data_IF_685366640319
#
_entry.id   IF_685366640319
#
_cell.length_a   1.000
_cell.length_b   1.000
_cell.length_c   1.000
_cell.angle_alpha   90.00
_cell.angle_beta   90.00
_cell.angle_gamma   90.00
#
_symmetry.space_group_name_H-M   'P 1'
#
loop_
_entity.id
_entity.type
_entity.pdbx_description
1 polymer ?
#
# COMPACT_ATOMS: atom_id res chain seq x y z
N UNK A 1 -63.24 -55.41 18.71
CA UNK A 1 -64.24 -54.47 18.71
C UNK A 1 -63.33 -53.45 19.38
N UNK A 2 -62.73 -52.49 19.25
CA UNK A 2 -63.04 -51.81 18.04
C UNK A 2 -61.90 -50.41 17.86
N UNK A 3 -61.61 -49.80 16.97
CA UNK A 3 -60.96 -48.48 16.11
C UNK A 3 -60.51 -47.23 17.05
N UNK A 4 -59.73 -46.69 16.64
CA UNK A 4 -59.15 -45.53 16.77
C UNK A 4 -59.79 -44.17 16.90
N UNK A 5 -58.78 -43.33 17.72
CA UNK A 5 -58.82 -42.15 16.14
C UNK A 5 -57.22 -41.07 16.83
N UNK A 6 -56.50 -41.05 15.85
CA UNK A 6 -55.39 -39.93 15.45
C UNK A 6 -56.46 -38.36 16.12
N UNK A 7 -56.04 -37.60 16.99
CA UNK A 7 -55.80 -36.35 16.80
C UNK A 7 -54.03 -35.61 16.62
N UNK A 8 -53.90 -35.06 15.63
CA UNK A 8 -53.14 -34.09 15.71
C UNK A 8 -52.94 -32.88 16.32
N UNK A 9 -51.69 -32.62 17.54
CA UNK A 9 -51.47 -31.51 18.03
C UNK A 9 -50.39 -30.80 17.80
N UNK A 10 -51.09 -29.61 16.89
CA UNK A 10 -49.57 -28.49 16.63
C UNK A 10 -48.93 -28.14 17.67
N UNK A 11 -47.49 -28.18 17.13
CA UNK A 11 -46.62 -27.27 18.12
C UNK A 11 -46.44 -25.55 17.83
N UNK A 12 -47.27 -25.34 19.45
CA UNK A 12 -47.48 -23.75 18.74
C UNK A 12 -46.04 -23.39 19.49
N UNK A 13 -45.40 -23.05 18.70
CA UNK A 13 -44.34 -22.16 19.33
C UNK A 13 -44.65 -20.91 20.03
N UNK A 14 -44.25 -21.29 21.46
CA UNK A 14 -44.48 -20.07 22.25
C UNK A 14 -43.81 -18.58 21.86
N UNK A 15 -44.42 -17.66 21.76
CA UNK A 15 -43.47 -16.42 21.61
C UNK A 15 -43.14 -15.92 23.48
N UNK A 16 -41.44 -16.09 22.97
CA UNK A 16 -41.06 -16.00 24.20
C UNK A 16 -41.04 -14.51 24.35
N UNK A 17 -42.22 -13.99 25.71
CA UNK A 17 -42.06 -12.19 25.48
C UNK A 17 -40.81 -12.13 26.76
N UNK A 18 -40.60 -10.96 26.13
CA UNK A 18 -38.92 -10.62 26.65
C UNK A 18 -39.41 -9.53 28.31
N UNK A 19 -38.70 -10.07 29.09
CA UNK A 19 -38.84 -9.78 30.05
C UNK A 19 -37.56 -9.91 30.64
N UNK A 20 -36.18 -9.99 30.14
CA UNK A 20 -34.68 -10.27 30.58
C UNK A 20 -34.07 -8.94 30.06
N UNK A 21 -33.89 -7.67 30.62
CA UNK A 21 -33.35 -6.33 30.64
C UNK A 21 -31.61 -6.17 30.25
N UNK A 22 -31.71 -7.66 29.57
CA UNK A 22 -29.78 -7.32 29.34
C UNK A 22 -30.54 -7.61 27.56
N UNK A 23 -29.63 -5.87 27.00
CA UNK A 23 -29.63 -5.65 25.60
C UNK A 23 -29.32 -6.41 24.84
N UNK A 24 -30.29 -6.70 23.54
CA UNK A 24 -29.90 -8.03 22.59
C UNK A 24 -28.45 -7.40 22.22
N UNK A 25 -27.67 -8.87 22.01
CA UNK A 25 -26.36 -9.23 21.64
C UNK A 25 -25.85 -8.16 20.22
N UNK A 26 -25.11 -7.25 20.37
CA UNK A 26 -24.48 -6.80 18.92
C UNK A 26 -24.30 -7.52 17.90
N UNK A 27 -24.02 -9.45 18.16
CA UNK A 27 -23.99 -9.93 17.22
C UNK A 27 -25.69 -10.39 16.42
N UNK A 28 -26.71 -9.93 16.99
CA UNK A 28 -27.91 -10.10 16.58
C UNK A 28 -28.67 -9.04 15.65
N UNK A 29 -27.84 -7.48 15.28
CA UNK A 29 -28.17 -6.63 14.57
C UNK A 29 -27.91 -6.94 13.03
N UNK A 30 -29.14 -6.32 12.43
CA UNK A 30 -29.72 -6.58 11.27
C UNK A 30 -28.79 -6.91 10.30
N UNK A 31 -27.97 -7.14 8.87
CA UNK A 31 -27.23 -7.30 8.17
C UNK A 31 -27.46 -5.38 7.47
N UNK A 32 -28.58 -5.13 6.93
CA UNK A 32 -29.36 -3.90 6.34
C UNK A 32 -28.77 -2.87 7.06
N UNK A 33 -29.10 -2.96 8.01
CA UNK A 33 -28.04 -1.63 9.33
C UNK A 33 -26.77 -1.81 9.19
N UNK A 34 -26.20 -2.57 9.60
CA UNK A 34 -24.64 -2.66 9.35
C UNK A 34 -24.03 -2.74 8.54
N UNK A 35 -24.86 -2.53 7.26
CA UNK A 35 -24.57 -2.53 5.61
C UNK A 35 -24.40 -0.85 6.08
N UNK A 36 -25.74 -0.21 6.46
CA UNK A 36 -25.87 1.32 6.48
C UNK A 36 -25.19 1.89 7.34
N UNK A 37 -24.78 1.78 8.83
CA UNK A 37 -23.86 1.62 9.37
C UNK A 37 -22.13 1.75 8.40
N UNK A 38 -22.15 1.12 8.04
CA UNK A 38 -20.82 0.54 7.50
C UNK A 38 -20.77 1.69 6.22
N UNK A 39 -21.15 1.80 5.52
CA UNK A 39 -21.31 2.23 4.42
C UNK A 39 -21.04 4.08 4.69
N UNK A 40 -21.49 4.61 5.95
CA UNK A 40 -21.25 6.15 6.56
C UNK A 40 -19.91 6.37 7.04
N UNK A 41 -18.82 5.48 7.14
CA UNK A 41 -17.63 5.32 8.20
C UNK A 41 -16.75 5.93 7.44
N UNK A 42 -15.76 6.34 7.66
CA UNK A 42 -14.80 6.86 6.87
C UNK A 42 -14.05 5.77 6.90
N UNK A 43 -12.20 5.45 6.40
CA UNK A 43 -11.79 4.56 6.55
C UNK A 43 -10.53 4.07 7.55
N UNK A 44 -10.72 4.90 8.53
CA UNK A 44 -9.88 5.17 9.83
C UNK A 44 -10.77 4.24 11.10
N UNK A 45 -12.10 4.80 10.65
CA UNK A 45 -13.43 4.06 11.16
C UNK A 45 -13.38 2.18 11.48
N UNK A 46 -13.33 2.07 9.71
CA UNK A 46 -13.72 0.82 9.56
C UNK A 46 -12.90 -0.62 10.29
N UNK A 47 -12.08 -0.15 11.01
CA UNK A 47 -11.11 -1.02 12.13
C UNK A 47 -11.75 -1.42 12.97
N UNK A 48 -12.36 -0.40 14.11
CA UNK A 48 -13.13 0.07 14.50
C UNK A 48 -14.52 -1.07 14.79
N UNK A 49 -15.36 -0.72 13.78
CA UNK A 49 -16.69 -1.66 13.26
C UNK A 49 -15.98 -2.90 13.41
N UNK A 50 -15.38 -3.57 12.62
CA UNK A 50 -14.67 -4.52 12.40
C UNK A 50 -14.58 -5.43 13.53
N UNK A 51 -14.34 -4.52 14.64
CA UNK A 51 -13.48 -5.29 16.06
C UNK A 51 -15.12 -5.30 16.89
N UNK A 52 -16.34 -5.02 16.54
CA UNK A 52 -17.14 -4.99 17.93
C UNK A 52 -17.32 -6.51 18.07
N UNK A 53 -17.65 -7.56 17.83
CA UNK A 53 -17.61 -8.35 17.91
C UNK A 53 -16.78 -9.53 16.08
N UNK A 54 -17.05 -11.01 16.33
CA UNK A 54 -16.83 -12.07 15.38
C UNK A 54 -18.05 -12.00 14.60
N UNK A 55 -19.30 -11.52 14.60
CA UNK A 55 -20.07 -11.49 13.55
C UNK A 55 -19.95 -10.26 12.53
N UNK A 56 -19.63 -9.02 13.17
CA UNK A 56 -19.50 -7.91 12.94
C UNK A 56 -18.20 -7.84 11.99
N UNK A 57 -16.95 -8.53 12.27
CA UNK A 57 -15.66 -8.62 11.75
C UNK A 57 -15.76 -9.70 10.52
N UNK A 58 -16.88 -10.99 10.63
CA UNK A 58 -16.89 -11.37 9.75
C UNK A 58 -18.06 -10.52 8.37
N UNK A 59 -18.92 -9.81 8.37
CA UNK A 59 -19.57 -8.89 7.90
C UNK A 59 -19.12 -7.81 7.03
N UNK A 60 -17.97 -7.44 8.19
CA UNK A 60 -16.84 -6.36 7.28
C UNK A 60 -15.81 -6.60 6.36
N UNK A 61 -15.57 -8.00 6.34
CA UNK A 61 -14.31 -8.82 5.73
C UNK A 61 -14.94 -8.90 4.49
N UNK A 62 -16.86 -9.44 4.29
CA UNK A 62 -17.19 -9.80 3.10
C UNK A 62 -17.44 -8.74 2.15
N UNK A 63 -17.63 -7.68 3.25
CA UNK A 63 -18.32 -6.46 2.26
C UNK A 63 -17.10 -5.59 2.20
N UNK A 64 -15.80 -5.99 2.59
CA UNK A 64 -14.15 -4.82 2.58
C UNK A 64 -14.07 -4.19 1.20
N UNK A 65 -14.13 -5.14 0.18
CA UNK A 65 -14.12 -4.71 -1.15
C UNK A 65 -14.87 -3.50 -1.89
N UNK A 66 -16.14 -3.67 -1.59
CA UNK A 66 -17.22 -2.84 -1.77
C UNK A 66 -17.20 -1.22 -0.82
N UNK A 67 -17.18 -1.61 0.14
CA UNK A 67 -16.72 -0.24 1.01
C UNK A 67 -15.61 0.58 0.68
N UNK A 68 -13.87 -0.07 0.03
CA UNK A 68 -13.29 0.22 -0.46
C UNK A 68 -13.31 1.08 -1.46
N UNK A 69 -14.19 0.43 -2.56
CA UNK A 69 -14.51 0.89 -3.25
C UNK A 69 -15.35 2.39 -3.44
N UNK A 70 -16.13 2.37 -2.54
CA UNK A 70 -16.96 3.37 -2.24
C UNK A 70 -15.94 5.04 -1.83
N UNK A 71 -15.21 4.78 -1.36
CA UNK A 71 -14.27 5.51 -0.92
C UNK A 71 -13.58 6.35 -1.87
N UNK A 72 -13.44 7.57 -1.40
CA UNK A 72 -12.52 8.82 -2.39
C UNK A 72 -11.55 8.56 -2.24
N UNK A 73 -10.50 9.14 -2.99
CA UNK A 73 -9.24 8.73 -3.06
C UNK A 73 -8.27 9.54 -1.52
N UNK A 74 -7.89 8.54 -0.29
CA UNK A 74 -7.36 9.06 0.51
C UNK A 74 -6.17 9.73 0.24
N UNK A 75 -5.35 10.91 0.51
CA UNK A 75 -4.15 11.76 0.46
C UNK A 75 -3.17 10.90 2.07
N UNK A 76 -2.35 10.34 2.39
CA UNK A 76 -1.97 10.78 3.10
C UNK A 76 -0.01 11.34 3.21
N UNK A 77 -0.01 11.99 4.09
CA UNK A 77 0.75 12.97 4.69
C UNK A 77 1.67 12.67 5.60
N UNK A 78 2.85 12.20 5.91
CA UNK A 78 3.75 11.91 6.65
C UNK A 78 5.12 12.63 6.68
N UNK A 79 4.72 13.15 7.99
CA UNK A 79 5.98 14.19 8.68
C UNK A 79 6.47 14.09 10.00
N UNK A 80 7.74 14.50 9.45
CA UNK A 80 8.91 14.70 10.98
C UNK A 80 8.78 15.83 11.75
N UNK A 81 8.08 15.85 12.74
CA UNK A 81 8.16 17.20 13.75
C UNK A 81 9.80 16.97 14.00
N UNK A 82 10.20 18.08 13.84
CA UNK A 82 11.74 18.48 14.04
C UNK A 82 11.90 18.09 15.54
N UNK A 83 12.38 17.37 15.96
CA UNK A 83 12.79 17.22 17.77
C UNK A 83 11.88 16.01 18.32
N UNK A 84 11.21 14.93 17.46
CA UNK A 84 10.58 13.81 17.90
C UNK A 84 11.14 12.31 17.44
N UNK A 85 11.55 11.22 17.98
CA UNK A 85 11.59 9.58 17.14
C UNK A 85 10.59 9.23 16.44
N UNK A 86 9.22 9.98 16.82
CA UNK A 86 8.06 9.38 16.19
C UNK A 86 8.10 10.10 14.95
N UNK A 87 7.14 9.53 14.01
CA UNK A 87 6.49 10.05 12.52
C UNK A 87 4.69 10.09 12.66
N UNK A 88 4.61 11.49 12.61
CA UNK A 88 2.70 11.79 12.49
C UNK A 88 3.02 11.89 11.14
N UNK A 89 1.49 10.88 10.86
CA UNK A 89 0.96 10.37 9.99
C UNK A 89 -0.58 11.40 9.74
N UNK A 90 -1.26 11.73 8.78
CA UNK A 90 -1.64 12.26 8.54
C UNK A 90 -2.91 11.72 7.21
N UNK A 91 -4.11 11.14 7.73
CA UNK A 91 -4.56 10.94 6.41
C UNK A 91 -6.09 11.89 6.28
N UNK A 92 -5.62 12.34 4.71
CA UNK A 92 -6.64 13.44 4.47
C UNK A 92 -7.38 13.02 3.18
N UNK A 93 -9.32 12.76 3.77
CA UNK A 93 -9.82 12.24 2.47
C UNK A 93 -9.84 13.49 1.11
N UNK A 94 -9.45 13.58 0.27
CA UNK A 94 -8.97 14.71 -0.99
C UNK A 94 -9.85 15.27 -1.39
N UNK A 95 -11.33 14.48 -1.09
CA UNK A 95 -13.15 15.25 -1.72
C UNK A 95 -13.56 15.70 -0.48
N UNK A 96 -13.36 15.06 0.96
CA UNK A 96 -13.82 15.71 1.96
C UNK A 96 -13.10 17.14 2.57
N UNK A 97 -13.61 18.27 2.82
CA UNK A 97 -12.96 19.04 3.95
C UNK A 97 -12.67 18.79 4.95
N UNK A 98 -11.88 18.96 6.09
CA UNK A 98 -12.18 18.91 7.44
C UNK A 98 -11.89 17.84 7.84
N UNK A 99 -11.85 16.67 6.71
CA UNK A 99 -12.03 15.31 7.86
C UNK A 99 -10.30 14.78 7.93
N UNK A 100 -9.27 15.56 8.54
CA UNK A 100 -8.15 14.75 8.87
C UNK A 100 -7.45 13.78 9.56
N UNK A 101 -7.31 12.84 9.59
CA UNK A 101 -7.24 11.92 10.75
C UNK A 101 -5.72 11.92 11.01
N UNK A 102 -4.99 12.21 12.13
CA UNK A 102 -3.62 12.45 12.79
C UNK A 102 -3.62 11.31 13.51
N UNK A 103 -2.34 10.43 13.77
CA UNK A 103 -1.97 9.46 14.64
C UNK A 103 -0.56 9.53 14.50
N UNK A 104 -0.27 9.20 15.71
CA UNK A 104 1.53 8.65 15.86
C UNK A 104 1.13 7.25 14.97
N UNK A 105 2.59 6.63 14.26
CA UNK A 105 2.65 5.67 13.60
C UNK A 105 3.70 4.58 14.84
N UNK A 106 2.79 3.74 15.00
CA UNK A 106 3.42 2.11 15.78
C UNK A 106 4.73 2.20 15.12
N UNK A 107 5.85 1.86 16.31
CA UNK A 107 7.22 1.18 15.90
C UNK A 107 8.05 2.36 14.86
N UNK A 108 7.61 3.73 14.83
CA UNK A 108 8.56 4.74 14.24
C UNK A 108 9.52 5.16 14.22
N UNK A 109 9.74 4.91 16.09
CA UNK A 109 11.54 5.44 16.66
C UNK A 109 12.13 5.64 16.15
N UNK A 110 12.41 6.41 15.32
CA UNK A 110 14.09 6.16 14.68
C UNK A 110 14.32 5.45 13.41
N UNK A 111 12.86 5.17 12.52
CA UNK A 111 12.74 4.42 11.60
C UNK A 111 12.35 5.64 10.73
N UNK A 112 12.93 5.58 9.12
CA UNK A 112 12.59 6.86 8.02
C UNK A 112 11.51 5.70 7.26
N UNK A 113 10.13 6.83 6.51
CA UNK A 113 9.60 5.99 6.07
C UNK A 113 10.19 6.04 4.47
N UNK A 114 10.24 5.22 3.95
CA UNK A 114 11.14 4.90 3.10
C UNK A 114 10.70 5.22 1.23
N UNK A 115 9.19 4.40 1.54
CA UNK A 115 7.90 4.10 0.15
C UNK A 115 6.55 3.89 0.90
N UNK A 116 5.99 3.35 -0.37
CA UNK A 116 4.51 2.93 0.38
C UNK A 116 3.96 2.16 -0.49
N UNK A 117 3.84 0.65 0.07
CA UNK A 117 3.28 -0.47 -0.95
C UNK A 117 2.33 -0.94 -1.04
N UNK A 118 1.31 -1.85 -1.48
CA UNK A 118 0.46 -2.51 -1.21
C UNK A 118 -0.41 -2.40 0.06
N UNK A 119 -0.71 -0.99 0.34
CA UNK A 119 -1.63 -0.35 1.37
C UNK A 119 -0.81 -0.73 2.61
N UNK A 120 0.71 -0.68 2.62
CA UNK A 120 1.83 -0.73 3.71
C UNK A 120 2.69 0.65 3.86
N UNK A 121 2.98 1.30 4.96
CA UNK A 121 4.18 2.25 4.83
C UNK A 121 5.34 1.38 4.68
N UNK A 122 6.53 1.77 3.93
CA UNK A 122 7.63 0.89 4.36
C UNK A 122 8.98 1.82 5.49
N UNK A 123 8.71 1.18 6.53
CA UNK A 123 9.54 1.89 7.67
C UNK A 123 11.15 1.52 7.37
N UNK A 124 12.24 1.99 7.56
CA UNK A 124 13.73 1.50 7.25
C UNK A 124 13.93 2.44 9.07
N UNK A 125 14.61 1.09 9.81
CA UNK A 125 15.47 1.44 10.60
C UNK A 125 17.22 1.80 10.42
N UNK A 126 17.66 2.57 10.21
CA UNK A 126 19.24 3.11 9.91
C UNK A 126 20.25 2.11 11.18
N UNK A 127 19.59 3.00 12.28
CA UNK A 127 20.69 2.13 13.44
C UNK A 127 20.30 0.30 13.52
N UNK A 128 18.77 -0.04 13.25
CA UNK A 128 18.31 -1.54 13.40
C UNK A 128 18.82 -2.08 12.21
N UNK A 129 18.71 -1.57 11.32
CA UNK A 129 19.05 -2.59 9.80
C UNK A 129 18.21 -3.21 10.12
N UNK A 130 16.52 -2.69 10.13
CA UNK A 130 15.92 -3.65 9.57
C UNK A 130 14.59 -2.85 9.00
N UNK A 131 13.37 -3.46 8.34
CA UNK A 131 12.21 -2.57 7.74
C UNK A 131 11.00 -3.74 8.27
N UNK A 132 10.17 -2.40 8.36
CA UNK A 132 9.01 -2.43 8.87
C UNK A 132 7.88 -2.54 7.72
N UNK A 133 6.62 -3.05 7.20
CA UNK A 133 5.41 -2.96 7.00
C UNK A 133 4.67 -2.62 7.29
N UNK A 134 3.97 -1.56 7.57
CA UNK A 134 2.53 -0.99 8.64
C UNK A 134 1.72 -0.43 7.78
N UNK A 135 0.41 -1.13 7.78
CA UNK A 135 -0.42 -1.15 7.65
C UNK A 135 -1.43 0.39 8.60
N UNK A 136 -1.45 1.90 7.95
CA UNK A 136 -1.71 3.14 8.24
C UNK A 136 -2.95 3.28 8.64
N UNK A 137 -4.04 2.05 8.39
CA UNK A 137 -5.17 1.95 9.41
C UNK A 137 -5.48 0.82 10.27
N UNK A 138 -4.74 0.00 9.96
CA UNK A 138 -5.29 -1.10 11.17
C UNK A 138 -3.76 -1.16 12.14
N UNK A 139 -2.73 -0.66 11.99
CA UNK A 139 -1.77 -0.21 12.51
C UNK A 139 -1.07 -2.17 13.02
N UNK A 140 -1.56 -2.56 11.92
CA UNK A 140 -0.79 -4.02 12.04
C UNK A 140 0.58 -3.63 10.72
N UNK A 141 1.99 -4.59 11.47
CA UNK A 141 3.30 -4.72 10.94
C UNK A 141 3.55 -5.71 10.83
N UNK A 142 4.54 -5.84 9.66
CA UNK A 142 5.54 -6.82 9.07
C UNK A 142 6.65 -6.67 9.56
N UNK A 143 7.44 -7.29 10.36
CA UNK A 143 8.72 -7.09 10.53
C UNK A 143 10.17 -8.19 9.71
N UNK A 144 10.98 -7.58 8.46
CA UNK A 144 11.69 -7.67 8.36
C UNK A 144 13.43 -7.48 8.72
N UNK A 145 13.67 -8.46 9.95
CA UNK A 145 14.97 -8.13 10.67
C UNK A 145 16.63 -8.47 9.67
N UNK A 146 17.60 -7.93 10.26
CA UNK A 146 18.76 -8.73 9.99
C UNK A 146 19.29 -8.20 8.42
N UNK A 147 18.71 -6.82 7.43
CA UNK A 147 18.85 -6.70 6.29
C UNK A 147 20.65 -6.60 6.30
N UNK A 148 21.57 -7.02 5.05
CA UNK A 148 23.27 -7.44 5.33
C UNK A 148 23.64 -6.07 5.14
N UNK A 149 24.61 -6.29 6.04
CA UNK A 149 25.89 -4.73 6.02
C UNK A 149 25.96 -3.91 5.15
N UNK A 150 26.27 -4.69 4.01
CA UNK A 150 26.74 -4.03 2.80
C UNK A 150 25.19 -3.09 2.49
N UNK A 151 24.22 -2.90 2.74
CA UNK A 151 23.17 -2.13 2.32
C UNK A 151 23.36 -0.81 3.02
N UNK A 152 23.15 0.15 1.84
CA UNK A 152 23.04 1.94 2.37
C UNK A 152 22.43 1.96 3.67
N UNK A 153 22.73 2.75 4.67
CA UNK A 153 22.37 3.08 5.74
C UNK A 153 21.72 5.01 5.79
N UNK A 154 21.54 5.06 4.29
CA UNK A 154 21.27 6.32 3.69
C UNK A 154 19.61 5.89 3.31
N UNK A 155 18.78 6.79 4.05
CA UNK A 155 17.29 6.41 3.56
C UNK A 155 16.50 6.91 2.82
N UNK A 156 17.32 7.87 1.86
CA UNK A 156 17.29 8.59 0.92
C UNK A 156 17.45 7.56 -0.13
N UNK A 157 18.10 6.31 -0.69
CA UNK A 157 18.66 5.73 -1.49
C UNK A 157 18.00 4.53 -1.33
N UNK A 158 17.53 3.94 -0.69
CA UNK A 158 16.12 3.21 -0.14
C UNK A 158 14.72 3.27 -0.83
N UNK A 159 14.60 2.07 -1.80
CA UNK A 159 13.72 1.73 -2.74
C UNK A 159 13.01 0.58 -2.28
N UNK A 160 11.34 0.30 -1.95
CA UNK A 160 11.39 -0.88 -2.45
C UNK A 160 9.66 -1.08 -2.68
N UNK A 161 9.30 -2.49 -2.76
CA UNK A 161 8.03 -2.57 -2.69
C UNK A 161 7.98 -3.99 -2.38
N UNK A 162 6.32 -4.44 -1.97
CA UNK A 162 6.06 -5.68 -1.60
C UNK A 162 5.19 -6.66 -2.76
N UNK A 163 4.94 -7.64 -3.05
CA UNK A 163 4.34 -8.23 -3.95
C UNK A 163 3.98 -9.76 -3.07
N UNK A 164 3.10 -10.52 -3.59
CA UNK A 164 2.40 -11.90 -3.02
C UNK A 164 2.83 -12.65 -4.23
N UNK A 165 3.55 -13.56 -3.85
CA UNK A 165 4.17 -14.70 -4.64
C UNK A 165 3.22 -16.12 -4.44
N UNK A 166 2.41 -16.09 -5.22
CA UNK A 166 1.49 -17.24 -5.49
C UNK A 166 2.58 -18.40 -4.94
N UNK A 167 3.15 -18.92 -5.60
CA UNK A 167 4.56 -19.84 -6.10
C UNK A 167 4.75 -20.26 -4.61
N UNK A 168 5.45 -19.34 -3.62
CA UNK A 168 6.00 -19.71 -2.57
C UNK A 168 4.62 -19.11 -1.68
N UNK A 169 3.39 -19.10 -1.59
CA UNK A 169 2.38 -18.84 -1.22
C UNK A 169 2.93 -17.64 0.21
N UNK A 170 3.41 -16.63 -0.10
CA UNK A 170 3.88 -15.85 0.66
C UNK A 170 4.57 -14.70 0.11
N UNK A 171 4.68 -13.49 1.02
CA UNK A 171 4.64 -12.35 0.87
C UNK A 171 6.52 -12.08 0.47
N UNK A 172 6.54 -11.59 -0.48
CA UNK A 172 8.02 -10.87 -1.37
C UNK A 172 8.30 -9.77 -0.81
N UNK A 173 9.27 -8.96 0.03
CA UNK A 173 9.46 -7.37 0.27
C UNK A 173 11.11 -7.46 -0.40
N UNK A 174 10.66 -7.21 -1.58
CA UNK A 174 12.35 -6.12 -2.46
C UNK A 174 12.57 -5.31 -2.47
N UNK A 175 13.72 -4.85 -2.49
CA UNK A 175 14.38 -3.40 -2.10
C UNK A 175 15.61 -3.68 -2.48
N UNK A 176 16.08 -2.26 -3.04
CA UNK A 176 17.37 -1.81 -3.89
C UNK A 176 18.15 -0.50 -2.66
N UNK A 177 19.12 -0.36 -2.96
CA UNK A 177 19.96 0.64 -1.66
C UNK A 177 20.66 1.46 -2.68
N UNK A 178 20.59 1.36 -4.19
CA UNK A 178 21.31 2.07 -5.13
C UNK A 178 22.53 1.86 -5.41
N UNK A 179 22.59 0.17 -4.98
CA UNK A 179 23.55 -0.22 -5.18
C UNK A 179 23.44 -1.26 -6.43
N UNK A 180 24.75 -1.96 -6.66
CA UNK A 180 24.18 -3.11 -8.08
C UNK A 180 23.17 -4.37 -7.39
N UNK A 181 22.61 -4.34 -6.60
CA UNK A 181 21.68 -5.36 -5.84
C UNK A 181 20.47 -5.17 -5.46
N UNK A 182 19.78 -5.93 -5.80
CA UNK A 182 18.41 -6.06 -5.50
C UNK A 182 18.29 -7.32 -4.60
N UNK A 183 17.57 -6.75 -3.54
CA UNK A 183 17.40 -7.27 -2.01
C UNK A 183 16.23 -7.80 -1.88
N UNK A 184 15.84 -8.96 -2.01
CA UNK A 184 14.16 -9.46 -1.21
C UNK A 184 14.55 -10.53 -0.15
N UNK A 185 13.61 -10.80 0.60
CA UNK A 185 13.07 -11.15 1.83
C UNK A 185 12.03 -11.66 1.22
N UNK A 186 11.57 -13.23 2.29
CA UNK A 186 10.36 -14.21 1.93
C UNK A 186 9.55 -13.94 3.41
N UNK A 187 8.52 -13.20 4.08
CA UNK A 187 7.96 -13.13 4.73
C UNK A 187 8.14 -14.36 5.66
N UNK A 188 8.02 -14.46 6.73
CA UNK A 188 8.26 -15.38 7.65
C UNK A 188 9.57 -16.42 7.62
N UNK A 189 10.52 -16.44 6.83
CA UNK A 189 11.56 -16.77 6.30
C UNK A 189 12.89 -16.07 7.09
N UNK A 190 12.94 -14.81 7.35
CA UNK A 190 13.97 -14.14 7.94
C UNK A 190 15.01 -14.01 7.04
N UNK A 191 15.70 -14.53 6.26
CA UNK A 191 16.84 -14.70 5.13
C UNK A 191 16.66 -13.65 4.16
N UNK A 192 17.94 -12.63 3.85
CA UNK A 192 17.79 -11.80 2.61
C UNK A 192 18.91 -12.57 1.44
N UNK A 193 18.13 -12.72 0.29
CA UNK A 193 18.67 -12.79 -1.16
C UNK A 193 18.89 -11.72 -1.86
N UNK A 194 19.41 -11.77 -2.88
CA UNK A 194 19.92 -10.81 -3.50
C UNK A 194 20.01 -11.49 -5.20
N UNK A 195 19.95 -10.35 -6.15
CA UNK A 195 19.88 -10.50 -7.75
C UNK A 195 21.25 -9.35 -7.78
N UNK A 196 22.08 -10.13 -8.29
CA UNK A 196 22.88 -8.80 -8.76
C UNK A 196 22.47 -8.01 -10.69
N UNK A 197 23.15 -7.09 -10.31
CA UNK A 197 23.04 -6.22 -11.65
C UNK A 197 24.70 -5.91 -12.10
N UNK A 198 24.65 -5.49 -13.57
CA UNK A 198 26.19 -5.00 -13.79
C UNK A 198 26.31 -3.25 -13.69
N UNK A 199 24.86 -2.73 -12.85
CA UNK A 199 24.95 -0.96 -13.10
C UNK A 199 24.28 -1.33 -11.67
N UNK A 200 24.53 -0.07 -11.13
CA UNK A 200 23.61 0.33 -9.98
C UNK A 200 21.94 0.69 -10.52
N UNK A 201 21.34 0.43 -9.42
CA UNK A 201 19.98 -0.04 -9.99
C UNK A 201 18.95 1.43 -8.78
N UNK A 202 18.61 2.26 -9.39
CA UNK A 202 17.93 3.42 -9.42
C UNK A 202 16.42 3.48 -8.51
N UNK A 203 15.63 2.52 -9.26
CA UNK A 203 14.25 2.59 -8.69
C UNK A 203 13.94 1.28 -9.23
N UNK A 204 12.54 0.25 -8.20
CA UNK A 204 11.93 -0.51 -8.11
C UNK A 204 10.54 0.00 -8.27
N UNK A 205 9.57 -1.69 -9.32
CA UNK A 205 8.39 -1.35 -9.28
C UNK A 205 7.64 -2.70 -9.50
N UNK A 206 6.95 -2.65 -9.07
CA UNK A 206 6.02 -3.98 -9.16
C UNK A 206 4.80 -3.47 -10.48
N UNK A 207 4.68 -4.25 -11.18
CA UNK A 207 3.82 -3.51 -12.53
C UNK A 207 3.21 -4.64 -13.07
N UNK A 208 1.70 -4.87 -13.14
CA UNK A 208 1.31 -6.10 -13.98
C UNK A 208 1.26 -7.36 -13.56
N UNK A 209 1.74 -7.58 -12.54
CA UNK A 209 1.86 -8.73 -11.78
C UNK A 209 3.32 -9.18 -11.95
N UNK A 210 4.24 -8.25 -12.94
CA UNK A 210 5.78 -8.76 -12.91
C UNK A 210 6.16 -7.42 -11.93
N UNK A 211 7.77 -7.66 -12.03
CA UNK A 211 8.57 -6.95 -10.84
C UNK A 211 9.40 -6.38 -11.84
N UNK A 212 9.91 -4.96 -12.21
CA UNK A 212 10.76 -3.97 -12.82
C UNK A 212 11.74 -3.47 -12.06
N UNK A 213 12.95 -2.99 -12.82
CA UNK A 213 14.27 -2.35 -12.02
C UNK A 213 14.40 -1.37 -13.08
N UNK A 214 15.08 -0.34 -12.87
CA UNK A 214 16.07 0.54 -13.98
C UNK A 214 17.56 0.64 -13.18
N UNK A 215 18.57 0.86 -14.06
CA UNK A 215 19.53 1.42 -13.73
C UNK A 215 20.07 2.50 -13.97
N UNK A 216 21.38 2.71 -13.73
CA UNK A 216 21.92 3.74 -14.45
C UNK A 216 21.91 4.18 -15.47
N UNK A 217 22.08 3.63 -15.80
CA UNK A 217 22.62 3.18 -17.54
C UNK A 217 20.80 3.42 -18.33
N UNK A 218 19.41 3.48 -17.76
CA UNK A 218 17.98 3.51 -18.31
C UNK A 218 18.27 2.19 -18.57
N UNK A 219 18.74 1.19 -18.39
CA UNK A 219 18.11 -0.20 -19.09
C UNK A 219 16.85 -0.42 -18.29
N UNK A 220 15.92 -0.77 -18.89
CA UNK A 220 14.69 -1.62 -17.78
C UNK A 220 15.24 -2.88 -17.98
N UNK A 221 14.70 -3.30 -16.73
CA UNK A 221 14.97 -4.95 -16.55
C UNK A 221 13.74 -5.55 -15.68
N UNK A 222 13.65 -6.87 -15.65
CA UNK A 222 12.34 -7.62 -15.29
C UNK A 222 12.94 -8.51 -14.33
N UNK A 223 12.90 -8.50 -13.10
CA UNK A 223 13.13 -8.98 -11.99
C UNK A 223 11.98 -10.48 -11.86
N UNK A 224 12.74 -11.74 -12.09
CA UNK A 224 12.02 -13.01 -11.80
C UNK A 224 12.38 -13.23 -10.62
N UNK A 225 12.19 -13.54 -9.01
CA UNK A 225 12.35 -14.38 -8.14
C UNK A 225 12.37 -16.39 -7.67
N UNK A 226 11.51 -16.29 -9.15
CA UNK A 226 10.88 -17.74 -9.13
C UNK A 226 10.82 -18.21 -10.27
N UNK A 227 11.22 -19.33 -11.29
CA UNK A 227 11.91 -20.32 -10.14
C UNK A 227 13.23 -19.99 -9.86
N UNK A 228 13.77 -19.52 -10.56
CA UNK A 228 15.06 -19.15 -10.16
C UNK A 228 15.48 -17.73 -10.40
N UNK A 229 15.88 -16.79 -9.05
CA UNK A 229 16.08 -15.32 -9.08
C UNK A 229 17.21 -14.78 -10.19
N UNK A 230 16.57 -14.00 -11.13
CA UNK A 230 17.49 -13.29 -12.16
C UNK A 230 16.49 -12.04 -12.43
N UNK A 231 18.04 -11.40 -13.07
CA UNK A 231 17.56 -10.10 -13.52
C UNK A 231 17.52 -10.28 -15.12
N UNK A 232 16.75 -9.86 -16.29
CA UNK A 232 17.29 -10.20 -17.63
C UNK A 232 16.43 -8.47 -17.74
N UNK A 233 17.78 -8.00 -19.12
CA UNK A 233 17.46 -6.80 -19.77
C UNK A 233 16.03 -7.04 -20.38
N UNK A 234 15.98 -5.76 -20.70
CA UNK A 234 14.56 -5.87 -21.40
C UNK A 234 15.03 -4.40 -22.65
N UNK A 235 15.20 -4.73 -23.82
CA UNK A 235 15.70 -4.10 -24.96
C UNK A 235 14.74 -3.14 -25.20
N UNK A 236 14.86 -1.78 -24.63
CA UNK A 236 14.39 -0.65 -25.09
C UNK A 236 14.51 0.10 -25.93
N UNK A 237 14.01 0.65 -26.52
CA UNK A 237 14.04 2.07 -27.72
C UNK A 237 13.76 3.71 -27.12
N UNK A 238 14.57 4.56 -27.63
CA UNK A 238 14.33 6.09 -26.90
C UNK A 238 14.06 6.18 -25.65
N UNK A 239 15.15 5.08 -24.76
CA UNK A 239 15.78 5.54 -23.36
C UNK A 239 16.02 7.19 -23.55
N UNK A 240 15.23 7.94 -22.58
CA UNK A 240 15.87 9.55 -22.18
C UNK A 240 17.39 9.41 -21.69
N UNK A 241 18.12 10.38 -22.23
CA UNK A 241 19.64 10.00 -21.96
C UNK A 241 19.32 11.38 -20.29
N UNK A 242 19.50 10.19 -19.39
CA UNK A 242 19.49 10.75 -17.72
C UNK A 242 20.78 10.30 -16.92
N UNK A 243 20.94 11.70 -16.44
CA UNK A 243 22.59 11.41 -15.66
C UNK A 243 21.87 11.01 -14.45
N UNK A 244 20.93 11.36 -13.18
CA UNK A 244 20.65 11.19 -12.19
C UNK A 244 18.94 11.30 -12.19
N UNK A 245 18.27 10.59 -10.86
CA UNK A 245 16.90 11.01 -10.05
C UNK A 245 15.42 10.56 -11.60
N UNK A 246 15.99 9.04 -11.84
CA UNK A 246 15.04 8.55 -12.29
C UNK A 246 13.67 7.64 -11.36
N UNK A 247 12.48 7.76 -11.42
CA UNK A 247 11.64 7.19 -10.59
C UNK A 247 10.25 6.72 -10.98
N UNK A 248 10.08 5.69 -11.39
CA UNK A 248 9.05 4.60 -12.16
C UNK A 248 7.71 5.34 -11.48
N UNK A 249 6.65 5.44 -12.01
CA UNK A 249 5.54 5.68 -11.85
C UNK A 249 4.46 4.90 -12.27
N UNK A 250 2.99 4.40 -12.16
CA UNK A 250 2.50 3.73 -12.80
C UNK A 250 0.97 4.46 -12.42
N UNK A 251 0.29 4.88 -13.59
CA UNK A 251 -1.31 5.36 -13.73
C UNK A 251 -1.81 4.56 -14.10
N UNK A 252 -3.37 3.68 -13.65
CA UNK A 252 -4.10 2.33 -14.67
C UNK A 252 -2.88 1.61 -15.38
N UNK A 253 -3.15 0.93 -16.73
CA UNK A 253 -2.19 0.13 -17.19
C UNK A 253 -1.37 0.56 -18.02
N UNK A 254 -0.86 1.80 -17.39
CA UNK A 254 0.94 2.80 -18.13
C UNK A 254 1.69 2.65 -16.93
N UNK A 255 2.87 2.21 -17.53
CA UNK A 255 4.08 2.90 -16.79
C UNK A 255 4.97 3.73 -16.93
N UNK A 256 5.37 4.59 -16.50
CA UNK A 256 6.40 5.54 -16.83
C UNK A 256 7.66 5.98 -16.22
N UNK A 257 8.24 6.49 -16.28
CA UNK A 257 9.52 6.74 -15.86
C UNK A 257 9.38 8.61 -15.78
N UNK A 258 9.95 9.28 -14.58
CA UNK A 258 9.48 10.52 -14.67
C UNK A 258 11.74 10.73 -14.00
N UNK A 259 11.62 11.93 -14.66
CA UNK A 259 12.73 13.03 -13.75
C UNK A 259 12.16 14.48 -13.53
N UNK A 260 13.28 15.07 -12.35
CA UNK A 260 12.58 16.00 -11.99
C UNK A 260 13.83 17.12 -13.35
N UNK A 261 13.49 17.80 -13.71
CA UNK A 261 14.58 19.16 -14.26
C UNK A 261 14.74 20.27 -13.51
N UNK A 262 15.78 20.44 -12.63
CA UNK A 262 15.91 21.73 -11.78
C UNK A 262 16.04 22.74 -12.36
N UNK A 263 16.52 22.84 -13.57
CA UNK A 263 16.98 24.05 -14.43
C UNK A 263 15.34 25.00 -15.01
N UNK A 264 14.82 24.12 -15.01
CA UNK A 264 12.93 24.22 -15.70
C UNK A 264 12.23 24.11 -14.41
N UNK A 265 12.16 23.78 -13.47
CA UNK A 265 11.31 23.29 -12.29
C UNK A 265 10.21 22.82 -12.48
N UNK A 266 10.37 21.41 -13.43
CA UNK A 266 9.18 20.71 -14.44
C UNK A 266 9.91 19.06 -13.93
N UNK A 267 8.61 18.30 -13.86
CA UNK A 267 9.08 16.94 -13.96
C UNK A 267 8.43 16.61 -15.61
N UNK A 268 9.64 15.59 -16.09
CA UNK A 268 9.13 15.31 -17.39
C UNK A 268 8.62 13.65 -17.17
N UNK A 269 8.07 13.37 -18.21
CA UNK A 269 7.44 11.64 -18.13
C UNK A 269 7.40 11.10 -19.36
N UNK A 270 8.06 10.00 -19.11
CA UNK A 270 8.12 9.08 -20.52
C UNK A 270 7.18 8.03 -20.06
N UNK A 271 6.55 7.51 -21.05
CA UNK A 271 5.54 6.36 -21.18
C UNK A 271 6.43 5.25 -21.50
N UNK A 272 5.95 3.80 -20.67
CA UNK A 272 6.68 2.80 -21.50
C UNK A 272 5.64 2.26 -22.92
N UNK A 273 6.01 1.98 -23.85
CA UNK A 273 4.76 1.03 -24.72
C UNK A 273 5.19 0.08 -25.08
N UNK A 274 4.40 -0.63 -24.67
CA UNK A 274 5.01 -2.58 -24.23
C UNK A 274 4.77 -3.19 -25.68
N UNK A 275 4.15 -2.15 -26.43
CA UNK A 275 3.59 -3.26 -27.60
C UNK A 275 5.66 -3.14 -28.78
N UNK A 276 5.71 -2.00 -28.72
CA UNK A 276 6.74 -1.41 -29.17
C UNK A 276 8.32 -1.82 -28.50
N UNK A 277 8.01 -1.54 -27.14
CA UNK A 277 9.15 -2.08 -25.88
C UNK A 277 10.10 -0.34 -26.21
N UNK A 278 9.87 0.75 -26.72
CA UNK A 278 9.99 1.60 -26.62
C UNK A 278 9.43 3.46 -25.56
N UNK A 279 10.08 3.67 -25.23
CA UNK A 279 10.19 4.85 -24.29
C UNK A 279 9.48 6.16 -25.50
N UNK A 280 8.38 6.76 -24.72
CA UNK A 280 7.39 8.05 -25.26
C UNK A 280 7.11 8.71 -24.29
N UNK A 281 7.58 10.27 -24.88
CA UNK A 281 7.49 11.28 -24.44
C UNK A 281 6.23 12.00 -23.95
N UNK A 282 5.38 12.01 -22.47
CA UNK A 282 4.39 12.86 -22.94
C UNK A 282 4.31 13.84 -22.80
N UNK A 283 3.76 14.82 -23.67
CA UNK A 283 3.58 16.40 -23.96
C UNK A 283 3.03 16.26 -22.34
N UNK A 284 3.71 17.21 -21.64
CA UNK A 284 3.03 18.19 -20.45
C UNK A 284 2.26 19.11 -21.13
N UNK A 285 1.38 18.97 -20.81
CA UNK A 285 -0.08 19.83 -21.28
C UNK A 285 0.47 20.88 -20.36
N UNK A 286 0.37 22.26 -20.63
CA UNK A 286 0.56 23.76 -20.20
C UNK A 286 -1.25 23.50 -19.01
N UNK A 287 -1.83 22.36 -19.24
CA UNK A 287 -2.94 22.63 -18.26
C UNK A 287 -3.18 21.18 -17.43
N UNK A 288 -2.50 21.20 -16.27
CA UNK A 288 -3.17 20.38 -14.97
C UNK A 288 -4.12 21.72 -13.98
N UNK A 289 -5.06 21.71 -15.13
CA UNK A 289 -6.15 22.32 -14.85
C UNK A 289 -6.70 21.87 -13.41
N UNK A 290 -7.20 22.17 -12.51
CA UNK A 290 -7.54 22.03 -11.05
C UNK A 290 -7.97 20.74 -10.30
N UNK A 291 -7.46 19.89 -10.43
CA UNK A 291 -7.35 18.76 -9.29
C UNK A 291 -6.04 18.34 -8.58
N UNK A 292 -4.83 19.58 -9.44
CA UNK A 292 -3.71 19.26 -8.46
C UNK A 292 -3.75 20.89 -7.79
N UNK A 293 -4.73 21.88 -7.72
CA UNK A 293 -4.17 22.75 -6.96
C UNK A 293 -4.37 22.17 -5.37
N UNK A 294 -5.19 21.02 -4.51
CA UNK A 294 -5.31 20.61 -3.36
C UNK A 294 -4.50 20.27 -3.23
N UNK A 295 -3.66 19.20 -3.93
CA UNK A 295 -2.48 18.38 -3.96
C UNK A 295 -1.18 18.76 -3.29
N UNK A 296 -1.56 20.44 -4.20
CA UNK A 296 -0.11 21.57 -4.19
C UNK A 296 -0.35 22.18 -2.92
N UNK A 297 -1.48 22.76 -2.60
CA UNK A 297 -1.92 23.49 -1.15
C UNK A 297 -1.29 22.29 -0.35
N UNK A 298 -1.64 21.04 0.08
CA UNK A 298 -0.98 20.32 1.06
C UNK A 298 -0.06 20.18 1.56
N UNK A 299 0.94 20.10 -0.04
CA UNK A 299 2.42 19.81 0.24
C UNK A 299 2.92 21.27 0.24
N UNK A 300 2.35 22.26 -0.26
CA UNK A 300 2.92 24.14 -0.33
C UNK A 300 2.35 24.64 1.27
N UNK A 301 1.69 23.80 1.94
CA UNK A 301 0.92 24.58 3.56
C UNK A 301 2.27 23.74 4.63
N UNK A 302 2.75 22.87 4.26
CA UNK A 302 4.01 21.76 5.01
C UNK A 302 4.77 21.83 4.52
N UNK A 303 5.52 23.44 4.56
CA UNK A 303 7.26 23.41 4.55
C UNK A 303 7.90 22.77 5.42
N UNK A 304 8.59 22.15 5.45
CA UNK A 304 9.58 21.03 6.23
C UNK A 304 9.50 19.54 5.22
N UNK A 305 9.92 18.43 6.76
CA UNK A 305 10.16 17.36 5.91
C UNK A 305 9.11 16.09 5.76
N UNK A 306 8.61 16.73 4.59
CA UNK A 306 7.12 15.85 4.67
C UNK A 306 6.97 15.01 3.07
N UNK A 307 6.54 13.55 3.13
CA UNK A 307 6.39 12.87 2.19
C UNK A 307 4.78 12.61 1.90
N UNK A 308 4.45 13.08 1.01
CA UNK A 308 3.01 13.03 0.39
C UNK A 308 2.82 11.69 -0.15
N UNK A 309 1.76 10.73 -0.41
CA UNK A 309 1.46 9.30 -1.05
C UNK A 309 -0.18 9.48 -1.01
N UNK A 310 -0.24 8.93 -2.24
CA UNK A 310 -1.57 8.93 -2.72
C UNK A 310 -2.12 7.52 -2.58
N UNK A 311 -2.72 7.22 -1.99
CA UNK A 311 -3.72 5.82 -1.24
C UNK A 311 -4.18 5.81 -2.38
N UNK A 312 -4.59 5.37 -3.28
CA UNK A 312 -5.39 4.74 -3.90
C UNK A 312 -5.87 3.12 -3.53
N UNK A 313 -7.09 2.32 -3.25
CA UNK A 313 -7.73 0.83 -2.66
C UNK A 313 -6.83 0.14 -3.94
N UNK A 314 -5.51 -0.27 -3.55
CA UNK A 314 -5.94 -1.95 -4.24
C UNK A 314 -6.26 -3.06 -3.25
N UNK A 315 -6.65 -3.53 -4.05
CA UNK A 315 -7.30 -5.02 -2.98
C UNK A 315 -6.23 -5.61 -2.88
N UNK A 316 -5.17 -5.81 -2.04
CA UNK A 316 -4.14 -7.16 -1.82
C UNK A 316 -5.16 -7.84 -0.36
N UNK A 317 -4.20 -9.24 -0.66
CA UNK A 317 -4.42 -10.24 0.23
C UNK A 317 -4.35 -9.71 1.22
N UNK A 318 -4.24 -10.45 3.02
CA UNK A 318 -3.93 -9.83 4.38
C UNK A 318 -2.79 -10.35 4.15
N UNK A 319 -1.36 -9.62 4.41
CA UNK A 319 -0.15 -10.10 5.27
C UNK A 319 -0.65 -10.67 6.41
N UNK A 320 -0.75 -12.19 6.96
CA UNK A 320 -0.87 -12.91 8.19
C UNK A 320 0.44 -13.69 8.09
#
# INVERSE_FOLDING_TARGET
MTESENQEASSKKSFKTCDNNDPSPWSDLNHELLFTVMMQLGVVDFPAFSGVCKSWRSFALSYKTKFMESRPIICMSICTESNEEDYNYYLDDINTEGRSFNSILPHSGGRTCVGFTGGHLILFGSKTHDFWLLDPVTRHGVHFPNIPSSVSDDPANIRGFLVFSPSKSGWVFVMTDGSANIWYSISGQGEWNHVSSTSPIVDLIAFNGKMYAIDNSGHLCELTINPEPKLSILETKNFPNFPKLQQFYCSGESLYVSRYLPVVGHYEYHKLDFEEMKWVLCKSSRKASSSNTKLKRIAAAKQGKSKLFIWQHMVYPKIV
#
